data_IF_969592112142
#
_entry.id   IF_969592112142
#
_cell.length_a   1.000
_cell.length_b   1.000
_cell.length_c   1.000
_cell.angle_alpha   90.00
_cell.angle_beta   90.00
_cell.angle_gamma   90.00
#
_symmetry.space_group_name_H-M   'P 1'
#
loop_
_entity.id
_entity.type
_entity.pdbx_description
1 polymer ?
#
# COMPACT_ATOMS: atom_id res chain seq x y z
N UNK A 1 -26.01 -14.23 -6.03
CA UNK A 1 -27.30 -14.07 -6.62
C UNK A 1 -28.09 -13.86 -5.08
N UNK A 2 -28.35 -12.41 -4.52
CA UNK A 2 -29.99 -12.65 -3.37
C UNK A 2 -31.08 -12.54 -4.39
N UNK A 3 -31.92 -13.30 -3.64
CA UNK A 3 -33.20 -13.42 -3.89
C UNK A 3 -33.56 -11.82 -4.02
N UNK A 4 -34.66 -11.35 -4.93
CA UNK A 4 -34.94 -10.21 -4.95
C UNK A 4 -36.31 -10.03 -3.98
N UNK A 5 -35.87 -8.77 -3.54
CA UNK A 5 -37.17 -8.04 -2.69
C UNK A 5 -36.81 -8.40 -0.87
N UNK A 6 -35.86 -8.39 -0.61
CA UNK A 6 -35.15 -7.89 1.16
C UNK A 6 -34.40 -6.84 1.12
N UNK A 7 -34.71 -6.06 1.62
CA UNK A 7 -33.70 -4.37 2.14
C UNK A 7 -33.39 -5.30 3.06
N UNK A 8 -31.91 -5.23 3.25
CA UNK A 8 -31.24 -5.82 4.69
C UNK A 8 -30.95 -4.15 5.41
N UNK A 9 -31.31 -4.22 7.08
CA UNK A 9 -30.75 -3.14 7.49
C UNK A 9 -29.53 -2.71 7.56
N UNK A 10 -29.12 -1.65 7.55
CA UNK A 10 -27.64 -1.26 7.58
C UNK A 10 -27.28 -2.16 8.72
N UNK A 11 -27.68 -1.95 10.05
CA UNK A 11 -27.84 -3.09 11.04
C UNK A 11 -27.38 -4.57 10.97
N UNK A 12 -27.92 -5.15 9.95
CA UNK A 12 -27.63 -6.78 9.66
C UNK A 12 -26.90 -6.42 8.73
N UNK A 13 -26.11 -5.71 7.73
CA UNK A 13 -25.21 -5.47 6.92
C UNK A 13 -24.00 -4.98 7.87
N UNK A 14 -23.80 -4.26 9.04
CA UNK A 14 -22.83 -4.18 10.20
C UNK A 14 -22.52 -5.19 10.56
N UNK A 15 -23.75 -5.92 10.83
CA UNK A 15 -23.61 -7.36 11.31
C UNK A 15 -22.56 -8.91 10.69
N UNK A 16 -23.29 -8.95 9.79
CA UNK A 16 -22.90 -9.67 8.45
C UNK A 16 -21.25 -9.57 8.11
N UNK A 17 -20.61 -7.76 8.10
CA UNK A 17 -19.92 -7.48 7.41
C UNK A 17 -18.78 -7.60 8.57
N UNK A 18 -19.08 -6.96 9.98
CA UNK A 18 -18.04 -7.13 10.43
C UNK A 18 -18.24 -9.01 11.24
N UNK A 19 -19.06 -9.74 11.47
CA UNK A 19 -18.46 -10.92 11.74
C UNK A 19 -17.93 -11.55 10.78
N UNK A 20 -17.56 -11.59 9.33
CA UNK A 20 -16.87 -12.25 8.54
C UNK A 20 -15.94 -11.89 8.80
N UNK A 21 -15.43 -10.34 9.11
CA UNK A 21 -13.66 -10.22 9.05
C UNK A 21 -13.53 -10.40 10.72
N UNK A 22 -14.25 -10.45 11.13
CA UNK A 22 -13.87 -10.42 13.10
C UNK A 22 -13.93 -12.04 13.72
N UNK A 23 -14.06 -12.74 12.98
CA UNK A 23 -13.84 -14.57 13.70
C UNK A 23 -12.57 -15.14 13.09
N UNK A 24 -11.79 -14.39 12.37
CA UNK A 24 -10.12 -14.79 12.87
C UNK A 24 -10.30 -14.15 14.25
N UNK A 25 -10.49 -14.71 15.44
CA UNK A 25 -10.43 -14.19 16.72
C UNK A 25 -8.52 -14.25 17.02
N UNK A 26 -8.36 -12.92 17.80
CA UNK A 26 -7.09 -12.16 18.05
C UNK A 26 -5.75 -13.49 18.58
N UNK A 27 -6.78 -14.77 19.04
CA UNK A 27 -5.59 -16.13 19.40
C UNK A 27 -5.34 -16.35 18.04
N UNK A 28 -6.13 -16.67 17.15
CA UNK A 28 -6.02 -17.60 15.91
C UNK A 28 -4.39 -17.34 15.10
N UNK A 29 -5.14 -15.86 14.84
CA UNK A 29 -3.68 -15.18 14.62
C UNK A 29 -2.46 -14.81 15.32
N UNK A 30 -2.45 -14.68 16.46
CA UNK A 30 -1.17 -15.03 17.55
C UNK A 30 -0.73 -16.25 17.67
N UNK A 31 -1.41 -17.72 17.34
CA UNK A 31 -1.51 -18.80 17.35
C UNK A 31 -0.84 -19.05 15.58
N UNK A 32 -0.77 -18.81 14.84
CA UNK A 32 -0.67 -19.21 13.71
C UNK A 32 0.76 -18.94 12.99
N UNK A 33 0.74 -16.98 13.76
CA UNK A 33 2.65 -16.73 13.32
C UNK A 33 3.57 -17.15 14.48
N UNK A 34 3.51 -18.24 15.52
CA UNK A 34 4.42 -19.43 15.95
C UNK A 34 5.48 -18.26 16.78
N UNK A 35 5.50 -16.82 17.35
CA UNK A 35 6.42 -16.59 18.10
C UNK A 35 7.07 -17.65 18.59
N UNK A 36 7.84 -18.27 18.45
CA UNK A 36 8.25 -18.85 19.67
C UNK A 36 10.03 -18.51 20.30
N UNK A 37 9.87 -17.75 21.23
CA UNK A 37 10.74 -17.95 21.75
C UNK A 37 11.58 -19.16 21.79
N UNK A 38 12.74 -19.27 21.59
CA UNK A 38 13.19 -20.49 21.89
C UNK A 38 13.16 -21.46 20.40
N UNK A 39 14.52 -21.26 19.68
CA UNK A 39 14.83 -22.11 18.27
C UNK A 39 14.30 -23.24 18.06
N UNK A 40 13.12 -23.69 17.76
CA UNK A 40 12.87 -24.95 17.70
C UNK A 40 12.12 -24.54 16.07
N UNK A 41 12.56 -25.46 15.03
CA UNK A 41 12.09 -25.82 13.87
C UNK A 41 10.55 -25.71 13.76
N UNK A 42 10.49 -24.26 12.63
CA UNK A 42 8.85 -24.31 12.31
C UNK A 42 8.24 -26.03 12.07
N UNK A 43 7.24 -26.08 12.79
CA UNK A 43 6.34 -27.06 12.55
C UNK A 43 5.94 -26.84 10.51
N UNK A 44 6.25 -27.29 9.73
CA UNK A 44 5.42 -26.55 8.34
C UNK A 44 4.10 -27.77 8.20
N UNK A 45 3.08 -26.64 8.82
CA UNK A 45 1.52 -27.23 9.20
C UNK A 45 1.37 -27.27 7.40
N UNK A 46 0.52 -28.37 7.38
CA UNK A 46 -0.49 -28.36 6.10
C UNK A 46 -1.78 -27.98 6.26
N UNK A 47 -2.65 -27.20 5.94
CA UNK A 47 -3.83 -26.71 6.12
C UNK A 47 -4.64 -27.07 4.57
N UNK A 48 -6.28 -27.60 4.65
CA UNK A 48 -7.51 -27.66 3.75
C UNK A 48 -7.96 -26.48 4.21
N UNK A 49 -8.67 -25.65 3.36
CA UNK A 49 -9.43 -24.41 3.68
C UNK A 49 -10.72 -25.16 2.41
N UNK A 50 -11.87 -25.30 3.03
CA UNK A 50 -13.32 -26.14 2.41
C UNK A 50 -14.33 -25.46 3.06
N UNK A 51 -15.52 -25.20 2.67
CA UNK A 51 -16.92 -24.51 2.14
C UNK A 51 -16.81 -23.49 1.98
N UNK A 52 -16.13 -23.11 1.41
CA UNK A 52 -16.15 -21.69 0.36
C UNK A 52 -16.37 -21.34 -0.84
N UNK A 53 -16.60 -20.08 -1.61
CA UNK A 53 -16.48 -19.51 -2.50
C UNK A 53 -15.22 -18.98 -3.10
N UNK A 54 -14.71 -19.75 -3.84
CA UNK A 54 -13.45 -19.35 -4.35
C UNK A 54 -13.42 -18.39 -5.32
N UNK A 55 -12.45 -17.64 -5.00
CA UNK A 55 -12.36 -16.24 -6.31
C UNK A 55 -11.04 -16.52 -6.22
N UNK A 56 -10.62 -17.11 -7.83
CA UNK A 56 -9.26 -17.28 -8.05
C UNK A 56 -8.08 -16.46 -8.20
N UNK A 57 -8.88 -15.16 -8.24
CA UNK A 57 -7.86 -13.94 -8.70
C UNK A 57 -7.44 -14.37 -10.51
N UNK A 58 -7.89 -14.94 -11.29
CA UNK A 58 -7.81 -14.60 -12.88
C UNK A 58 -8.40 -13.78 -12.90
N UNK A 59 -8.50 -12.96 -14.50
CA UNK A 59 -9.18 -12.00 -14.96
C UNK A 59 -10.75 -12.20 -15.06
N UNK A 60 -11.11 -13.07 -15.32
CA UNK A 60 -12.81 -13.41 -15.14
C UNK A 60 -13.50 -13.29 -13.94
N UNK A 61 -12.63 -13.60 -12.39
CA UNK A 61 -13.07 -13.83 -11.06
C UNK A 61 -13.97 -14.42 -10.89
N UNK A 62 -14.37 -15.80 -11.52
CA UNK A 62 -15.84 -16.38 -11.37
C UNK A 62 -15.81 -17.31 -10.38
N UNK A 63 -17.03 -16.72 -9.31
CA UNK A 63 -17.02 -17.47 -8.23
C UNK A 63 -17.43 -18.73 -8.53
N UNK A 64 -16.34 -20.12 -7.67
CA UNK A 64 -16.34 -21.71 -8.11
C UNK A 64 -17.00 -22.09 -5.86
N UNK A 65 -18.03 -22.36 -6.55
CA UNK A 65 -18.43 -23.45 -4.90
C UNK A 65 -17.66 -24.72 -5.12
N UNK A 66 -17.66 -25.32 -4.17
CA UNK A 66 -17.36 -26.54 -4.33
C UNK A 66 -15.67 -27.23 -4.31
N UNK A 67 -15.02 -25.89 -3.80
CA UNK A 67 -13.40 -26.47 -4.27
C UNK A 67 -13.29 -26.36 -2.70
N UNK A 68 -11.72 -27.06 -2.48
CA UNK A 68 -11.01 -27.28 -1.33
C UNK A 68 -9.32 -26.60 -1.66
N UNK A 69 -9.02 -25.65 -0.67
CA UNK A 69 -7.36 -25.15 -0.98
C UNK A 69 -6.88 -25.96 -0.27
N UNK A 70 -5.79 -26.59 -0.81
CA UNK A 70 -4.69 -27.01 0.35
C UNK A 70 -3.09 -26.71 0.39
N UNK A 71 -2.91 -26.13 1.29
CA UNK A 71 -1.45 -25.29 1.90
C UNK A 71 -0.85 -25.61 2.46
N UNK A 72 0.54 -25.81 1.79
CA UNK A 72 1.69 -26.67 3.02
C UNK A 72 3.04 -25.47 3.25
N UNK A 73 2.68 -25.51 4.25
CA UNK A 73 3.57 -23.71 4.98
C UNK A 73 3.31 -22.88 3.99
N UNK A 74 4.07 -22.22 3.37
CA UNK A 74 3.80 -20.81 2.51
C UNK A 74 2.95 -20.97 1.21
N UNK A 75 2.76 -22.14 0.59
CA UNK A 75 2.35 -22.52 -0.63
C UNK A 75 1.32 -22.92 -0.68
N UNK A 76 -0.10 -22.51 -1.63
CA UNK A 76 -0.94 -23.76 -2.11
C UNK A 76 -0.41 -24.85 -3.11
N UNK A 77 -0.83 -25.66 -2.82
CA UNK A 77 -0.01 -27.20 -3.68
C UNK A 77 -1.11 -27.75 -4.39
N UNK A 78 -2.43 -27.52 -4.22
CA UNK A 78 -3.40 -27.50 -5.03
C UNK A 78 -5.00 -26.78 -4.94
N UNK A 79 -5.33 -27.02 -5.82
CA UNK A 79 -7.19 -26.29 -5.39
C UNK A 79 -7.86 -27.51 -5.70
N UNK A 80 -8.90 -28.34 -5.53
CA UNK A 80 -9.28 -29.48 -5.39
C UNK A 80 -11.03 -29.55 -5.15
N UNK A 81 -11.60 -30.73 -5.84
CA UNK A 81 -13.17 -30.39 -4.81
C UNK A 81 -13.12 -30.65 -3.21
N UNK A 82 -14.40 -30.38 -3.02
CA UNK A 82 -14.39 -30.01 -1.26
C UNK A 82 -14.43 -31.60 -0.66
N UNK A 83 -15.16 -32.41 -1.79
CA UNK A 83 -15.25 -33.84 -1.44
C UNK A 83 -13.70 -34.73 -1.65
N UNK A 84 -12.76 -34.32 -1.83
CA UNK A 84 -11.46 -34.88 -2.23
C UNK A 84 -10.77 -35.51 -0.90
N UNK A 85 -10.08 -36.60 -0.57
CA UNK A 85 -9.16 -36.86 0.86
C UNK A 85 -8.18 -35.66 0.36
N UNK A 86 -8.37 -35.51 1.99
CA UNK A 86 -7.32 -34.48 2.58
C UNK A 86 -6.19 -35.02 3.47
N UNK A 87 -5.89 -36.13 3.79
CA UNK A 87 -5.49 -36.73 4.57
C UNK A 87 -4.36 -36.23 5.45
N UNK A 88 -3.58 -35.94 6.35
CA UNK A 88 -2.41 -34.86 6.89
C UNK A 88 -2.10 -33.84 6.55
N UNK A 89 -3.72 -32.99 6.51
CA UNK A 89 -4.04 -31.90 6.23
C UNK A 89 -5.22 -31.55 7.49
N UNK A 90 -4.89 -30.19 8.08
CA UNK A 90 -5.70 -29.66 9.29
C UNK A 90 -6.43 -29.44 8.55
N UNK A 91 -7.96 -29.84 8.85
CA UNK A 91 -9.27 -28.99 8.31
C UNK A 91 -9.85 -27.27 8.80
N UNK A 92 -9.86 -26.46 7.89
CA UNK A 92 -10.41 -25.16 8.56
C UNK A 92 -11.66 -25.05 7.33
N UNK A 93 -12.75 -24.71 8.34
CA UNK A 93 -13.90 -24.54 7.69
C UNK A 93 -13.84 -23.28 7.38
N UNK A 94 -14.24 -22.81 6.24
CA UNK A 94 -14.48 -21.09 6.17
C UNK A 94 -15.85 -20.84 6.09
N UNK A 95 -17.31 -21.48 5.86
CA UNK A 95 -18.44 -21.84 6.84
C UNK A 95 -19.06 -21.01 5.43
N UNK A 96 -19.12 -21.51 4.35
CA UNK A 96 -19.79 -20.84 3.32
C UNK A 96 -19.20 -19.09 3.03
N UNK A 97 -18.19 -18.35 3.42
CA UNK A 97 -17.37 -17.21 3.10
C UNK A 97 -16.39 -17.46 1.47
N UNK A 98 -16.00 -16.63 1.46
CA UNK A 98 -15.61 -16.30 0.27
C UNK A 98 -13.78 -16.41 0.73
N UNK A 99 -13.25 -17.28 -0.20
CA UNK A 99 -11.51 -17.37 -0.11
C UNK A 99 -11.38 -16.71 -1.60
N UNK A 100 -10.23 -15.74 -1.43
CA UNK A 100 -9.66 -15.12 -2.61
C UNK A 100 -8.34 -14.55 -1.98
N UNK A 101 -7.44 -14.43 -2.95
CA UNK A 101 -5.94 -13.90 -2.99
C UNK A 101 -5.85 -12.77 -2.10
N UNK A 102 -5.00 -12.08 -1.49
CA UNK A 102 -5.00 -11.11 -0.53
C UNK A 102 -4.14 -9.87 -1.38
N UNK A 103 -5.59 -8.71 -0.79
CA UNK A 103 -5.57 -7.81 -1.76
C UNK A 103 -4.28 -6.57 -1.79
N UNK A 104 -3.78 -5.85 -2.60
CA UNK A 104 -2.39 -5.21 -2.91
C UNK A 104 -2.84 -3.97 -3.10
N UNK A 105 -2.44 -3.55 -2.38
CA UNK A 105 -2.20 -1.83 -2.07
C UNK A 105 -1.21 -0.87 -2.74
N UNK A 106 -0.98 -0.72 -3.55
CA UNK A 106 0.26 0.12 -4.23
C UNK A 106 0.41 1.58 -4.36
N UNK A 107 -0.38 2.24 -2.70
CA UNK A 107 0.14 3.28 -2.91
C UNK A 107 -0.07 3.79 -1.28
N UNK A 108 0.48 3.74 -0.44
CA UNK A 108 0.48 3.67 1.22
C UNK A 108 1.63 4.72 1.53
N UNK A 109 1.01 5.47 2.69
CA UNK A 109 1.82 5.88 3.59
C UNK A 109 1.82 5.83 4.94
N UNK A 110 2.49 4.85 5.61
CA UNK A 110 2.35 4.21 6.98
C UNK A 110 2.29 5.51 8.11
N UNK A 111 3.03 7.09 7.85
CA UNK A 111 2.88 8.15 8.35
C UNK A 111 2.24 9.06 9.16
N UNK A 112 0.88 8.60 8.49
CA UNK A 112 -0.76 8.89 9.26
C UNK A 112 -1.30 7.97 8.85
N UNK A 113 -2.50 8.00 9.70
CA UNK A 113 -3.88 7.52 9.57
C UNK A 113 -5.04 7.73 8.88
N UNK A 114 -4.61 9.17 7.83
CA UNK A 114 -5.67 8.98 6.58
C UNK A 114 -6.80 10.02 6.79
N UNK A 115 -6.84 10.20 8.13
CA UNK A 115 -7.70 11.17 8.35
C UNK A 115 -7.37 12.27 8.02
N UNK A 116 -8.72 13.09 7.66
CA UNK A 116 -8.38 14.82 7.34
C UNK A 116 -8.43 15.31 8.53
N UNK A 117 -7.38 16.61 8.72
CA UNK A 117 -7.21 17.42 10.00
C UNK A 117 -8.31 18.51 9.80
N UNK A 118 -8.92 19.08 10.51
CA UNK A 118 -9.97 19.68 10.59
C UNK A 118 -9.80 21.48 10.50
N UNK A 119 -7.47 21.08 11.13
CA UNK A 119 -7.07 22.17 11.34
C UNK A 119 -5.82 22.45 10.47
N UNK A 120 -5.14 23.45 9.78
CA UNK A 120 -3.79 23.35 9.15
C UNK A 120 -2.80 22.72 9.90
N UNK A 121 -2.03 21.95 9.81
CA UNK A 121 -0.92 21.80 10.35
C UNK A 121 0.39 21.93 9.55
N UNK A 122 0.86 22.75 10.74
CA UNK A 122 2.90 22.31 9.89
C UNK A 122 3.40 21.06 9.92
N UNK A 123 2.92 20.21 9.19
CA UNK A 123 3.21 18.56 8.87
C UNK A 123 5.33 18.67 9.51
N UNK A 124 6.08 19.73 8.74
CA UNK A 124 7.12 19.70 8.56
C UNK A 124 7.96 19.73 10.32
N UNK A 125 7.48 20.44 10.50
CA UNK A 125 7.76 20.96 12.23
C UNK A 125 7.26 19.45 13.23
N UNK A 126 5.64 19.33 13.17
CA UNK A 126 5.52 17.90 13.87
C UNK A 126 6.45 17.18 13.42
N UNK A 127 7.21 16.40 12.38
CA UNK A 127 8.14 15.17 11.79
C UNK A 127 9.26 15.76 12.63
N UNK A 128 9.93 16.93 12.02
CA UNK A 128 11.31 17.04 12.64
C UNK A 128 11.12 16.64 14.72
N UNK A 129 9.84 16.95 15.23
CA UNK A 129 9.83 16.97 16.60
C UNK A 129 9.85 15.75 16.98
N UNK A 130 8.97 14.86 16.39
CA UNK A 130 8.86 13.18 16.34
C UNK A 130 10.38 12.93 16.26
N UNK A 131 11.25 13.41 15.40
CA UNK A 131 12.36 12.77 14.96
C UNK A 131 13.21 13.00 15.74
N UNK A 132 13.07 14.19 16.44
CA UNK A 132 14.50 14.39 17.36
C UNK A 132 14.65 14.01 18.56
N UNK A 133 13.74 13.11 19.11
CA UNK A 133 13.76 12.46 20.68
C UNK A 133 13.52 11.07 20.13
N UNK A 134 14.27 10.18 21.00
CA UNK A 134 14.68 9.05 21.06
C UNK A 134 12.43 7.92 21.26
N UNK A 135 12.57 8.53 22.27
CA UNK A 135 11.14 8.34 22.76
C UNK A 135 9.97 8.33 21.98
N UNK A 136 10.14 9.69 21.58
CA UNK A 136 8.74 9.91 20.24
C UNK A 136 9.48 9.43 19.39
N UNK A 137 10.06 9.04 18.91
CA UNK A 137 11.10 8.79 17.57
C UNK A 137 9.98 6.90 17.73
N UNK A 138 10.45 5.95 18.91
CA UNK A 138 9.79 5.14 19.09
C UNK A 138 8.35 4.82 19.13
N UNK A 139 7.59 5.95 20.10
CA UNK A 139 6.20 6.05 19.70
C UNK A 139 5.58 5.87 18.28
N UNK A 140 6.43 6.84 17.65
CA UNK A 140 5.93 7.18 15.89
C UNK A 140 6.08 5.75 14.97
N UNK A 141 7.55 4.89 15.71
CA UNK A 141 7.31 3.87 14.80
C UNK A 141 6.47 2.47 15.15
N UNK A 142 6.33 2.78 16.30
CA UNK A 142 4.66 1.56 16.71
C UNK A 142 4.06 2.13 16.11
N UNK A 143 3.03 3.65 16.28
CA UNK A 143 1.99 3.77 15.31
C UNK A 143 2.37 3.43 13.40
N UNK A 144 3.31 3.56 13.18
CA UNK A 144 3.67 3.17 11.46
C UNK A 144 3.04 1.57 11.74
N UNK A 145 4.12 0.52 12.34
CA UNK A 145 3.42 -0.88 12.43
C UNK A 145 2.29 -1.34 12.93
N UNK A 146 1.38 -0.39 13.27
CA UNK A 146 -0.26 -0.62 13.93
C UNK A 146 -1.08 -0.07 12.82
N UNK A 147 -0.39 1.05 11.31
CA UNK A 147 -1.04 1.17 10.39
C UNK A 147 -0.54 -0.03 9.19
N UNK A 148 0.54 -0.38 9.19
CA UNK A 148 0.81 -1.46 8.82
C UNK A 148 -0.27 -3.16 8.64
N UNK A 149 -0.27 -3.19 10.25
CA UNK A 149 -1.20 -4.10 10.93
C UNK A 149 -2.67 -3.70 10.45
N UNK A 150 -2.96 -2.88 10.62
CA UNK A 150 -4.29 -2.53 9.57
C UNK A 150 -4.71 -2.74 8.72
N UNK A 151 -3.12 -2.66 7.53
CA UNK A 151 -3.44 -3.06 5.85
C UNK A 151 -4.09 -4.59 5.87
N UNK A 152 -3.18 -5.21 6.73
CA UNK A 152 -3.51 -6.70 6.78
C UNK A 152 -4.69 -7.18 7.77
N UNK A 153 -5.22 -6.73 8.36
CA UNK A 153 -6.61 -6.53 9.34
C UNK A 153 -7.67 -6.62 7.83
N UNK A 154 -7.28 -5.40 7.36
CA UNK A 154 -8.34 -5.27 5.75
C UNK A 154 -8.17 -5.93 5.23
N UNK A 155 -7.56 -7.04 4.84
CA UNK A 155 -7.12 -8.11 3.93
C UNK A 155 -6.32 -7.49 2.95
N UNK A 156 -5.33 -6.84 2.86
CA UNK A 156 -4.05 -6.20 2.04
C UNK A 156 -2.58 -7.06 2.45
N UNK A 157 -2.47 -7.61 2.08
CA UNK A 157 -1.61 -8.58 2.43
C UNK A 157 -0.03 -8.46 1.78
N UNK A 158 0.24 -7.38 0.86
CA UNK A 158 0.85 -6.60 -0.03
C UNK A 158 0.58 -4.94 0.38
N UNK A 159 1.98 -4.47 0.68
CA UNK A 159 1.59 -2.62 0.35
C UNK A 159 2.77 -2.70 -0.31
N UNK A 160 3.13 -1.34 -1.11
CA UNK A 160 4.19 -0.30 -1.58
C UNK A 160 3.89 0.62 -0.89
N UNK A 161 4.70 1.18 -0.17
CA UNK A 161 4.85 2.11 0.52
C UNK A 161 5.46 3.61 -0.04
N UNK A 162 5.25 4.64 -0.59
CA UNK A 162 5.68 5.87 -1.48
C UNK A 162 5.54 7.38 -0.72
N UNK A 163 6.63 7.21 0.05
CA UNK A 163 6.48 7.87 1.18
C UNK A 163 6.42 7.79 2.54
N UNK A 164 7.50 8.11 3.16
CA UNK A 164 7.37 7.73 4.97
C UNK A 164 8.28 8.27 5.78
N UNK A 165 8.41 8.16 6.85
CA UNK A 165 9.05 8.83 8.41
C UNK A 165 10.77 8.06 8.51
N UNK A 166 11.21 8.80 7.67
CA UNK A 166 12.74 8.09 8.06
C UNK A 166 13.07 6.51 7.79
N UNK A 167 13.37 6.14 8.28
CA UNK A 167 13.83 4.47 7.70
C UNK A 167 12.83 3.53 8.74
N UNK A 168 11.76 4.09 8.38
CA UNK A 168 10.39 3.12 9.23
C UNK A 168 9.96 1.82 8.95
N UNK A 169 9.58 2.64 7.42
CA UNK A 169 9.15 1.13 6.66
C UNK A 169 10.11 0.01 6.00
N UNK A 170 10.90 0.69 5.69
CA UNK A 170 12.01 -0.24 5.69
C UNK A 170 12.42 -1.35 6.86
N UNK A 171 12.64 -0.51 7.81
CA UNK A 171 12.51 -1.63 9.34
C UNK A 171 10.87 -2.11 9.82
N UNK A 172 10.03 -1.32 9.34
CA UNK A 172 8.87 -2.13 9.10
C UNK A 172 8.81 -3.46 8.68
N UNK A 173 9.15 -3.64 7.43
CA UNK A 173 9.16 -4.52 6.54
C UNK A 173 10.07 -5.54 7.27
N UNK A 174 11.30 -5.18 7.40
CA UNK A 174 12.29 -5.98 8.23
C UNK A 174 11.83 -6.75 9.57
N UNK A 175 11.07 -6.31 10.41
CA UNK A 175 10.65 -6.77 11.98
C UNK A 175 9.65 -7.66 11.43
N UNK A 176 8.78 -7.58 10.26
CA UNK A 176 7.61 -7.89 9.53
C UNK A 176 8.26 -9.80 9.28
N UNK A 177 8.86 -9.26 8.53
CA UNK A 177 10.05 -10.63 7.68
C UNK A 177 10.71 -11.28 9.17
N UNK A 178 11.38 -10.85 10.28
CA UNK A 178 11.90 -11.38 11.26
C UNK A 178 10.45 -11.65 12.35
N UNK A 179 9.38 -12.17 11.90
CA UNK A 179 8.35 -12.13 12.89
C UNK A 179 7.75 -11.88 13.98
N UNK A 180 8.59 -9.95 14.53
CA UNK A 180 8.34 -9.11 15.51
C UNK A 180 7.22 -8.50 15.26
N UNK A 181 6.62 -8.59 14.55
CA UNK A 181 5.23 -7.90 14.22
C UNK A 181 4.97 -8.34 13.09
N UNK A 182 3.14 -8.48 13.27
CA UNK A 182 2.00 -8.43 12.20
C UNK A 182 2.35 -7.35 11.07
N UNK A 183 2.40 -7.11 9.65
CA UNK A 183 2.50 -6.76 8.82
C UNK A 183 1.82 -7.62 7.93
N UNK A 184 1.68 -7.19 6.21
CA UNK A 184 1.50 -7.25 4.67
C UNK A 184 3.12 -7.16 4.18
N UNK A 185 3.51 -7.89 3.62
CA UNK A 185 4.48 -7.68 2.83
C UNK A 185 4.67 -6.60 2.65
N UNK A 186 5.60 -6.03 2.41
CA UNK A 186 6.19 -4.72 2.40
C UNK A 186 7.08 -4.07 1.51
N UNK A 187 7.21 -3.41 0.41
CA UNK A 187 7.69 -2.71 -0.51
C UNK A 187 7.54 -1.45 -0.42
N UNK A 188 9.40 -1.34 0.47
CA UNK A 188 9.15 0.21 1.28
C UNK A 188 10.17 1.19 -0.31
N UNK A 189 10.14 2.16 0.46
CA UNK A 189 10.35 3.56 -0.43
C UNK A 189 11.26 4.52 0.24
N UNK A 190 10.40 4.56 1.85
CA UNK A 190 11.29 5.30 2.93
C UNK A 190 10.70 6.84 2.62
N UNK A 191 11.74 7.34 3.02
CA UNK A 191 11.12 9.34 2.82
C UNK A 191 11.54 9.24 0.88
N UNK A 192 10.79 10.43 0.11
CA UNK A 192 10.22 10.56 -0.84
C UNK A 192 11.65 11.52 -1.02
N UNK A 193 11.39 11.91 -2.38
CA UNK A 193 12.53 13.04 -3.01
C UNK A 193 11.95 14.50 -3.21
N UNK A 194 11.64 15.63 -2.63
CA UNK A 194 11.24 16.24 -3.34
C UNK A 194 12.29 17.95 -3.05
N UNK A 195 11.47 18.92 -3.41
CA UNK A 195 12.05 20.05 -3.94
C UNK A 195 11.73 21.22 -2.64
N UNK A 196 12.77 22.22 -2.40
CA UNK A 196 12.03 23.31 -1.26
C UNK A 196 10.50 23.94 -2.02
N UNK A 197 9.65 23.98 -0.63
CA UNK A 197 8.51 24.02 -1.14
C UNK A 197 7.12 23.32 -2.25
N UNK A 198 8.25 21.75 -2.69
CA UNK A 198 7.58 20.70 -3.32
C UNK A 198 6.43 20.36 -2.44
N UNK A 199 6.18 19.32 -3.09
CA UNK A 199 4.53 18.18 -2.08
C UNK A 199 5.68 17.35 -1.46
N UNK A 200 4.98 17.30 -0.15
CA UNK A 200 5.25 16.93 1.08
C UNK A 200 6.55 17.05 1.69
N UNK A 201 7.18 18.08 1.36
CA UNK A 201 8.74 18.47 1.40
C UNK A 201 8.40 18.97 3.06
N UNK A 202 10.05 18.13 4.00
CA UNK A 202 10.27 17.98 5.17
C UNK A 202 8.86 17.44 6.16
N UNK A 203 8.28 16.83 5.55
CA UNK A 203 7.48 15.46 6.05
C UNK A 203 7.82 14.15 5.91
N UNK A 204 7.27 13.36 4.90
CA UNK A 204 7.26 12.06 4.46
C UNK A 204 8.23 11.91 3.00
N UNK A 205 8.75 13.51 2.53
CA UNK A 205 9.98 13.59 1.96
C UNK A 205 10.79 14.51 2.26
N UNK A 206 11.98 14.54 1.62
CA UNK A 206 13.51 15.74 1.67
C UNK A 206 13.24 16.48 0.78
N UNK A 207 13.38 17.46 1.36
CA UNK A 207 13.70 18.65 0.38
C UNK A 207 15.05 18.42 -0.53
N UNK A 208 15.43 18.48 -1.91
CA UNK A 208 16.61 18.79 -2.31
C UNK A 208 17.03 19.90 -3.27
N UNK A 209 17.88 20.79 -3.01
CA UNK A 209 17.70 22.32 -3.59
C UNK A 209 18.55 21.93 -4.98
N UNK A 210 19.56 21.11 -5.14
CA UNK A 210 19.97 20.56 -6.62
C UNK A 210 20.27 19.02 -6.78
N UNK A 211 20.79 18.21 -7.85
CA UNK A 211 20.80 17.34 -8.48
C UNK A 211 21.77 16.17 -7.17
N UNK A 212 22.94 17.05 -6.53
CA UNK A 212 23.78 16.62 -5.58
C UNK A 212 23.50 16.12 -4.74
N UNK A 213 22.54 16.97 -4.14
CA UNK A 213 21.29 16.51 -3.01
C UNK A 213 20.54 15.62 -3.03
N UNK A 214 19.68 15.45 -4.32
CA UNK A 214 18.93 15.00 -4.22
C UNK A 214 19.56 13.11 -4.54
N UNK A 215 20.80 12.84 -5.67
CA UNK A 215 21.71 12.08 -5.54
C UNK A 215 21.98 11.53 -4.14
N UNK A 216 22.49 12.34 -3.33
CA UNK A 216 22.85 11.97 -1.92
C UNK A 216 21.88 11.27 -1.15
N UNK A 217 20.74 12.00 -1.13
CA UNK A 217 19.28 11.61 -0.43
C UNK A 217 19.16 10.04 -1.68
N UNK A 218 19.03 9.91 -2.48
CA UNK A 218 18.85 8.16 -3.38
C UNK A 218 19.96 7.69 -2.44
N UNK A 219 21.22 7.82 -2.37
CA UNK A 219 22.45 6.82 -2.02
C UNK A 219 21.66 6.34 -0.39
N UNK A 220 21.42 7.70 0.29
CA UNK A 220 21.21 6.97 1.54
C UNK A 220 19.72 5.99 1.99
N UNK A 221 18.90 6.32 0.49
CA UNK A 221 17.80 5.06 0.69
C UNK A 221 18.38 4.11 0.13
N UNK A 222 19.41 3.89 -0.84
CA UNK A 222 19.59 2.97 -0.70
C UNK A 222 20.56 2.01 0.00
N UNK A 223 21.68 2.53 1.13
CA UNK A 223 21.75 2.44 2.32
C UNK A 223 21.02 1.82 3.13
N UNK A 224 19.74 2.70 3.27
CA UNK A 224 18.53 2.01 4.36
C UNK A 224 18.14 0.48 3.67
N UNK A 225 18.07 0.80 2.47
CA UNK A 225 17.51 -1.14 1.64
C UNK A 225 16.38 -1.13 1.01
N UNK A 226 15.97 0.31 0.58
CA UNK A 226 14.45 0.24 0.09
C UNK A 226 14.13 -0.43 -1.20
N UNK A 227 13.66 -0.30 -1.41
CA UNK A 227 12.73 -1.52 -2.30
C UNK A 227 12.68 -0.45 -3.80
N UNK A 228 12.14 0.88 -3.70
CA UNK A 228 12.06 1.35 -5.26
C UNK A 228 12.24 3.10 -4.43
N UNK A 229 12.55 3.69 -5.00
CA UNK A 229 12.66 5.46 -5.03
C UNK A 229 11.79 6.31 -5.31
N UNK A 230 10.81 7.09 -4.45
CA UNK A 230 9.37 8.10 -5.10
C UNK A 230 10.03 9.53 -5.03
N UNK A 231 10.00 9.78 -5.80
CA UNK A 231 9.90 11.03 -6.59
C UNK A 231 9.04 12.26 -6.29
N UNK A 232 8.71 13.21 -5.88
CA UNK A 232 7.26 14.46 -5.94
C UNK A 232 7.84 15.63 -6.93
N UNK A 233 7.19 15.28 -7.60
CA UNK A 233 7.56 15.98 -8.97
C UNK A 233 6.78 17.50 -9.59
N UNK A 234 5.04 17.50 -8.80
CA UNK A 234 4.39 18.01 -8.68
C UNK A 234 4.03 18.29 -7.66
N UNK A 235 3.60 19.70 -7.19
CA UNK A 235 2.57 20.09 -6.26
C UNK A 235 1.20 18.99 -6.54
N UNK A 236 0.84 18.75 -4.99
CA UNK A 236 -0.74 18.28 -5.13
C UNK A 236 -1.91 18.88 -4.48
N UNK A 237 -2.81 18.08 -4.08
CA UNK A 237 -3.97 19.29 -3.57
C UNK A 237 -4.16 19.78 -2.54
N UNK A 238 -2.79 19.43 -1.38
CA UNK A 238 -2.80 20.35 -0.52
C UNK A 238 -1.86 21.04 -0.36
N UNK A 239 -1.04 21.60 -1.10
CA UNK A 239 0.39 22.05 -1.80
C UNK A 239 -0.14 23.40 -2.95
N UNK A 240 -1.52 23.28 -3.78
CA UNK A 240 -2.22 24.04 -4.43
C UNK A 240 -1.97 25.93 -3.75
N UNK A 241 -1.40 26.47 -5.02
CA UNK A 241 -1.28 28.29 -4.64
C UNK A 241 -2.12 28.73 -4.60
N UNK A 242 -2.98 28.29 -5.99
CA UNK A 242 -4.25 28.40 -5.92
C UNK A 242 -5.66 27.05 -6.08
N UNK A 243 -6.91 27.61 -5.56
CA UNK A 243 -7.59 26.69 -5.63
C UNK A 243 -7.79 25.99 -6.58
N UNK A 244 -7.92 24.73 -7.08
CA UNK A 244 -8.24 24.06 -8.28
C UNK A 244 -6.97 24.13 -9.40
N UNK A 245 -6.31 24.38 -8.76
CA UNK A 245 -4.87 23.80 -9.69
C UNK A 245 -3.65 22.93 -8.98
N UNK A 246 -4.08 22.10 -8.46
CA UNK A 246 -2.88 20.91 -8.11
C UNK A 246 -1.82 20.55 -9.34
N UNK A 247 -0.87 20.22 -8.86
CA UNK A 247 -0.14 19.50 -10.43
C UNK A 247 0.99 20.43 -10.73
N UNK A 248 1.21 21.67 -10.35
CA UNK A 248 2.33 22.65 -10.70
C UNK A 248 3.59 21.97 -10.75
N UNK A 249 4.26 22.30 -11.67
CA UNK A 249 5.27 21.71 -11.75
C UNK A 249 6.93 22.16 -10.86
N UNK A 250 7.47 21.18 -9.91
CA UNK A 250 8.16 21.31 -8.96
C UNK A 250 9.65 20.82 -9.10
N UNK A 251 9.73 19.86 -9.44
CA UNK A 251 10.64 19.88 -9.72
C UNK A 251 11.73 19.52 -11.18
N UNK A 252 12.73 19.91 -11.60
CA UNK A 252 12.76 20.32 -12.70
C UNK A 252 13.36 19.28 -13.68
N UNK A 253 12.98 18.85 -14.80
CA UNK A 253 13.47 17.09 -15.35
C UNK A 253 14.71 16.87 -15.34
N UNK A 254 15.81 17.84 -15.43
CA UNK A 254 17.10 17.70 -15.10
C UNK A 254 17.01 16.72 -13.99
N UNK A 255 16.45 17.01 -13.28
CA UNK A 255 16.65 16.41 -12.05
C UNK A 255 16.37 15.16 -11.62
N UNK A 256 14.68 15.12 -11.98
CA UNK A 256 14.20 13.50 -12.56
C UNK A 256 14.95 12.81 -13.46
N UNK A 257 16.03 13.52 -14.39
CA UNK A 257 15.95 12.29 -15.30
C UNK A 257 17.42 11.93 -14.31
N UNK A 258 17.91 12.68 -13.83
CA UNK A 258 19.85 12.33 -12.99
C UNK A 258 19.20 11.43 -12.07
N UNK A 259 17.72 11.55 -11.32
CA UNK A 259 17.64 10.27 -9.80
C UNK A 259 16.89 9.35 -10.72
N UNK A 260 16.61 9.17 -11.80
CA UNK A 260 16.03 8.26 -12.61
C UNK A 260 17.31 7.35 -13.14
N UNK A 261 18.16 7.75 -13.68
CA UNK A 261 19.43 7.16 -14.58
C UNK A 261 20.06 6.49 -13.24
N UNK A 262 20.23 7.15 -12.06
CA UNK A 262 21.45 6.89 -10.90
C UNK A 262 20.68 5.63 -10.36
N UNK A 263 18.61 5.35 -10.18
CA UNK A 263 18.28 5.11 -9.38
C UNK A 263 18.39 3.54 -10.76
N UNK A 264 18.20 3.64 -11.13
CA UNK A 264 18.27 2.23 -12.51
C UNK A 264 19.00 1.81 -12.55
N UNK A 265 20.48 2.62 -12.41
CA UNK A 265 22.17 1.76 -12.17
C UNK A 265 22.37 1.20 -10.89
N UNK A 266 21.32 1.19 -10.23
CA UNK A 266 21.07 1.23 -8.99
C UNK A 266 20.80 -0.46 -8.58
N UNK A 267 19.91 -0.58 -9.67
CA UNK A 267 18.20 -1.39 -9.87
C UNK A 267 17.53 -0.80 -8.74
N UNK A 268 16.98 0.40 -8.99
CA UNK A 268 15.79 0.86 -8.08
C UNK A 268 15.06 0.92 -9.01
N UNK A 269 14.00 0.70 -8.90
CA UNK A 269 12.18 1.40 -9.73
C UNK A 269 12.18 2.58 -9.71
N UNK A 270 11.72 3.71 -9.70
CA UNK A 270 10.96 4.95 -9.50
C UNK A 270 9.85 5.33 -9.71
N UNK A 271 9.21 5.65 -8.33
CA UNK A 271 7.72 6.42 -8.68
C UNK A 271 7.49 7.75 -8.83
N UNK A 272 6.16 8.41 -9.01
CA UNK A 272 6.68 10.20 -9.02
C UNK A 272 5.25 10.09 -8.86
N UNK A 273 4.63 11.33 -7.60
CA UNK A 273 4.20 12.00 -7.57
C UNK A 273 3.77 12.76 -8.75
N UNK A 274 2.72 12.62 -9.30
CA UNK A 274 2.45 14.05 -10.39
C UNK A 274 0.87 14.28 -10.38
N UNK A 275 0.40 15.49 -10.48
CA UNK A 275 -1.29 15.61 -10.64
C UNK A 275 -1.43 16.56 -11.45
N UNK A 276 -0.67 16.61 -12.92
CA UNK A 276 -0.92 17.39 -14.20
C UNK A 276 -0.45 16.42 -15.02
N UNK A 277 -1.09 17.13 -16.11
CA UNK A 277 -0.53 16.55 -17.89
C UNK A 277 0.87 16.81 -17.95
N UNK A 278 1.46 18.10 -17.81
CA UNK A 278 2.42 18.22 -17.49
C UNK A 278 3.50 17.45 -17.07
N UNK A 279 3.23 17.33 -15.84
CA UNK A 279 4.34 16.27 -14.85
C UNK A 279 4.10 15.45 -15.04
N UNK A 280 3.03 14.43 -15.53
CA UNK A 280 3.11 12.68 -16.27
C UNK A 280 4.44 13.11 -17.30
N UNK A 281 4.01 13.83 -18.21
CA UNK A 281 4.76 13.79 -19.59
C UNK A 281 6.58 14.40 -19.07
N UNK A 282 6.77 14.77 -17.77
CA UNK A 282 8.24 14.97 -17.38
C UNK A 282 8.72 13.92 -16.92
N UNK A 283 7.72 13.42 -15.98
CA UNK A 283 7.85 11.78 -15.33
C UNK A 283 8.60 10.74 -16.51
N UNK A 284 7.85 10.48 -17.07
CA UNK A 284 7.48 9.45 -18.20
C UNK A 284 8.88 9.70 -19.08
N UNK A 285 9.18 11.39 -19.77
CA UNK A 285 10.46 11.48 -20.87
C UNK A 285 11.85 11.36 -19.86
N UNK A 286 11.47 11.40 -18.88
CA UNK A 286 12.99 11.25 -17.52
C UNK A 286 13.17 10.17 -17.25
N UNK A 287 12.18 9.13 -17.12
CA UNK A 287 12.58 7.66 -16.97
C UNK A 287 11.96 7.12 -15.81
N UNK A 288 10.48 7.79 -15.49
CA UNK A 288 9.61 7.49 -14.23
C UNK A 288 9.08 5.91 -14.70
N UNK A 289 9.16 5.21 -13.99
CA UNK A 289 8.63 3.46 -13.95
C UNK A 289 6.85 3.72 -13.43
N UNK A 290 6.69 4.38 -13.06
CA UNK A 290 5.35 4.26 -11.75
C UNK A 290 4.49 5.84 -11.50
N UNK A 291 3.96 6.15 -11.70
CA UNK A 291 2.93 7.29 -11.85
C UNK A 291 1.98 7.13 -10.69
N UNK A 292 2.51 8.10 -9.78
CA UNK A 292 1.06 8.08 -8.88
C UNK A 292 0.29 9.19 -9.15
N UNK A 293 -1.09 8.83 -8.49
CA UNK A 293 -2.66 9.91 -9.06
C UNK A 293 -2.85 10.25 -10.92
N UNK A 294 -2.02 10.72 -11.55
CA UNK A 294 -1.83 10.71 -12.45
C UNK A 294 -2.25 12.03 -12.86
N UNK A 295 -2.97 12.22 -14.04
CA UNK A 295 -3.61 13.04 -14.74
C UNK A 295 -4.39 12.88 -16.09
N UNK A 296 -4.93 13.75 -16.52
CA UNK A 296 -5.96 13.03 -18.32
C UNK A 296 -4.93 13.37 -18.84
N UNK A 297 -5.31 12.38 -19.92
CA UNK A 297 -4.24 11.72 -21.03
C UNK A 297 -4.48 12.03 -22.32
N UNK A 298 -3.53 12.71 -22.70
CA UNK A 298 -3.38 12.64 -24.16
C UNK A 298 -2.79 11.55 -24.79
N UNK A 299 -2.83 11.31 -26.31
CA UNK A 299 -2.45 10.73 -27.44
C UNK A 299 -0.86 10.35 -27.15
N UNK A 300 0.08 11.73 -26.65
CA UNK A 300 1.24 11.62 -26.19
C UNK A 300 1.82 10.89 -25.53
N UNK A 301 0.57 11.26 -24.01
CA UNK A 301 1.04 10.51 -22.58
C UNK A 301 0.82 9.18 -22.69
N UNK A 302 -0.39 8.45 -23.44
CA UNK A 302 -0.60 7.05 -23.95
C UNK A 302 0.36 6.57 -24.23
N UNK A 303 1.23 6.95 -25.71
CA UNK A 303 1.78 6.62 -26.34
C UNK A 303 3.38 6.34 -24.91
N UNK A 304 4.05 7.69 -24.34
CA UNK A 304 5.04 7.68 -23.53
C UNK A 304 4.78 6.41 -22.75
N UNK A 305 3.99 6.16 -21.94
CA UNK A 305 3.36 4.98 -20.96
C UNK A 305 3.69 3.86 -21.72
N UNK A 306 3.44 3.58 -23.17
CA UNK A 306 3.43 2.14 -24.32
C UNK A 306 5.19 1.90 -23.66
N UNK A 307 5.53 3.35 -24.46
CA UNK A 307 6.96 3.30 -24.72
C UNK A 307 7.99 2.96 -23.84
N UNK A 308 7.67 3.24 -22.52
CA UNK A 308 8.53 3.45 -21.44
C UNK A 308 8.23 2.29 -20.60
N UNK A 309 6.92 1.36 -21.10
CA UNK A 309 6.59 0.38 -20.16
C UNK A 309 6.31 0.84 -18.45
N UNK A 310 5.63 2.04 -18.56
CA UNK A 310 5.12 2.75 -17.21
C UNK A 310 3.80 2.43 -16.74
N UNK A 311 3.47 2.41 -15.61
CA UNK A 311 1.76 2.20 -14.82
C UNK A 311 1.84 3.30 -14.27
N UNK A 312 0.31 3.18 -14.53
CA UNK A 312 -0.29 4.65 -13.39
C UNK A 312 -0.71 3.44 -11.99
N UNK A 313 -0.96 4.20 -10.52
CA UNK A 313 -1.37 4.16 -9.61
C UNK A 313 -2.31 4.89 -9.35
N UNK A 314 -3.83 5.30 -9.72
CA UNK A 314 -4.95 6.29 -9.85
C UNK A 314 -4.97 6.65 -8.29
N UNK A 315 -5.04 6.21 -7.37
CA UNK A 315 -5.22 6.07 -6.18
C UNK A 315 -6.57 7.25 -5.63
N UNK A 316 -7.83 6.53 -6.24
CA UNK A 316 -8.74 7.30 -6.43
C UNK A 316 -9.65 7.51 -5.37
N UNK A 317 -9.46 6.98 -3.75
CA UNK A 317 -10.00 7.52 -3.01
C UNK A 317 -9.51 8.95 -2.15
N UNK A 318 -8.38 9.35 -2.14
CA UNK A 318 -7.80 10.76 -2.60
C UNK A 318 -8.59 11.82 -3.24
N UNK A 319 -8.85 11.43 -4.34
CA UNK A 319 -9.35 12.51 -5.45
C UNK A 319 -11.25 12.57 -5.10
N UNK A 320 -11.61 11.88 -3.97
CA UNK A 320 -12.83 11.80 -3.94
C UNK A 320 -12.91 13.47 -2.88
N UNK A 321 -14.13 14.04 -3.12
CA UNK A 321 -14.21 14.79 -2.07
C UNK A 321 -14.60 14.58 -0.48
N UNK A 322 -14.21 14.92 0.19
CA UNK A 322 -14.08 14.78 1.44
C UNK A 322 -15.43 13.93 2.12
N UNK A 323 -16.58 14.70 1.66
CA UNK A 323 -17.65 14.01 2.29
C UNK A 323 -18.61 12.58 1.54
N UNK A 324 -17.76 12.42 0.38
CA UNK A 324 -18.20 11.21 -0.31
C UNK A 324 -17.22 9.72 0.39
N UNK A 325 -15.68 10.75 0.75
CA UNK A 325 -14.77 9.55 1.08
C UNK A 325 -15.23 9.38 2.23
N UNK A 326 -15.96 9.93 3.36
CA UNK A 326 -16.61 9.78 5.01
C UNK A 326 -17.84 9.29 5.38
N UNK A 327 -18.46 8.89 4.11
CA UNK A 327 -19.39 8.36 3.87
C UNK A 327 -19.62 6.89 3.12
N UNK A 328 -18.25 6.46 2.29
CA UNK A 328 -17.46 5.62 2.34
C UNK A 328 -17.20 4.37 3.11
N UNK A 329 -16.58 4.89 3.88
CA UNK A 329 -16.15 3.84 5.23
C UNK A 329 -17.89 3.76 6.00
N UNK A 330 -19.01 3.90 5.07
CA UNK A 330 -20.44 2.97 5.53
C UNK A 330 -20.95 2.72 4.44
N UNK A 331 -20.88 3.23 3.29
CA UNK A 331 -22.05 2.72 2.12
C UNK A 331 -20.95 1.72 1.19
N UNK A 332 -21.44 1.12 0.57
CA UNK A 332 -21.49 0.07 -0.30
C UNK A 332 -21.50 1.07 -1.55
N UNK A 333 -20.48 0.59 -2.12
CA UNK A 333 -20.22 1.32 -3.74
C UNK A 333 -21.67 0.79 -4.58
N UNK A 334 -22.19 2.18 -5.45
CA UNK A 334 -23.19 1.75 -6.44
C UNK A 334 -22.94 0.93 -7.02
N UNK A 335 -23.26 -0.45 -7.34
CA UNK A 335 -22.40 -0.91 -8.71
C UNK A 335 -23.35 -0.16 -9.84
N UNK A 336 -22.74 0.30 -10.91
CA UNK A 336 -23.26 0.72 -11.72
C UNK A 336 -22.12 -0.27 -13.00
#
# INVERSE_FOLDING_TARGET
VYPPGREMSMQEAEEKTTDVFYRFRKRDILKENGLRRNGKRRIRMKRAYFNCILLDGTEQMEPVAHKMVLVDGEKITAIVEDTAPCEGYEKVDLKSGYLMPGLINLHVHLAGNGKPSAKPRDNAALVRRILSNGLTRAVAYRLVCSYAKLELLGGVTTIRTVGGLADFDTRCRDDAAKGKILAPRILAANEGISVPGGHMAGSVAVAAHNNAEALAQLRRAGEQGVDLVKLMITGGVMDATQKGTPGELKMKPEMVRAVCDEAHRLGYPVAAHTESPEGVKVALKNGVDSIEHGAKMDEETIRLYKERGAFVCTTISPALPYALSVSYTHLTLPTT
#
